data_IF_501227964722
#
_entry.id   IF_501227964722
#
_cell.length_a   1.000
_cell.length_b   1.000
_cell.length_c   1.000
_cell.angle_alpha   90.00
_cell.angle_beta   90.00
_cell.angle_gamma   90.00
#
_symmetry.space_group_name_H-M   'P 1'
#
loop_
_entity.id
_entity.type
_entity.pdbx_description
1 polymer ?
#
# COMPACT_ATOMS: atom_id res chain seq x y z
N UNK A 1 -5.34 -7.19 -13.98
CA UNK A 1 -4.38 -8.12 -15.43
C UNK A 1 -5.11 -9.52 -14.96
N UNK A 2 -4.72 -9.95 -13.89
CA UNK A 2 -5.64 -11.41 -14.15
C UNK A 2 -6.91 -11.66 -13.99
N UNK A 3 -7.69 -10.90 -14.15
CA UNK A 3 -9.55 -10.90 -14.18
C UNK A 3 -9.81 -11.02 -15.71
N UNK A 4 -8.99 -9.71 -16.15
CA UNK A 4 -9.18 -8.69 -17.55
C UNK A 4 -8.32 -9.26 -18.52
N UNK A 5 -7.09 -10.22 -18.47
CA UNK A 5 -6.62 -10.54 -19.62
C UNK A 5 -5.58 -8.85 -19.79
N UNK A 6 -5.68 -8.03 -19.91
CA UNK A 6 -5.21 -7.03 -19.71
C UNK A 6 -3.91 -6.30 -18.80
N UNK A 7 -3.13 -5.48 -19.37
CA UNK A 7 -1.84 -4.78 -19.07
C UNK A 7 -2.17 -4.21 -18.08
N UNK A 8 -2.11 -3.56 -16.78
CA UNK A 8 -2.02 -2.80 -15.86
C UNK A 8 -0.72 -2.14 -15.14
N UNK A 9 -0.77 -0.76 -15.05
CA UNK A 9 0.98 0.21 -15.12
C UNK A 9 0.28 0.96 -14.24
N UNK A 10 1.38 1.65 -13.55
CA UNK A 10 1.15 2.55 -12.52
C UNK A 10 0.98 3.64 -13.87
N UNK A 11 0.59 4.81 -13.46
CA UNK A 11 0.53 6.02 -13.88
C UNK A 11 1.53 6.60 -14.21
N UNK A 12 2.82 6.66 -13.85
CA UNK A 12 4.26 6.90 -14.15
C UNK A 12 4.44 6.09 -15.31
N UNK A 13 4.54 4.96 -15.12
CA UNK A 13 4.67 4.18 -16.29
C UNK A 13 3.96 3.89 -17.35
N UNK A 14 2.61 4.62 -17.41
CA UNK A 14 1.35 5.10 -18.54
C UNK A 14 1.86 5.85 -18.99
N UNK A 15 2.64 6.99 -18.32
CA UNK A 15 2.76 8.52 -18.83
C UNK A 15 4.26 8.30 -19.71
N UNK A 16 4.97 7.08 -19.43
CA UNK A 16 6.18 7.23 -19.73
C UNK A 16 7.35 8.12 -19.03
N UNK A 17 7.66 8.10 -17.87
CA UNK A 17 8.43 9.13 -16.90
C UNK A 17 9.83 9.44 -18.27
N UNK A 18 10.43 10.53 -18.35
CA UNK A 18 11.21 10.59 -18.73
C UNK A 18 12.30 11.28 -17.98
N UNK A 19 13.56 10.47 -17.87
CA UNK A 19 14.50 10.88 -16.85
C UNK A 19 15.45 11.95 -17.16
N UNK A 20 15.42 12.61 -17.81
CA UNK A 20 15.74 14.52 -17.96
C UNK A 20 14.86 15.28 -16.77
N UNK A 21 15.46 15.19 -15.34
CA UNK A 21 14.91 16.61 -14.53
C UNK A 21 15.28 17.76 -15.09
N UNK A 22 14.20 18.51 -15.75
CA UNK A 22 14.19 19.94 -15.48
C UNK A 22 13.18 20.62 -14.38
N UNK A 23 14.05 21.52 -13.79
CA UNK A 23 13.18 22.05 -12.65
C UNK A 23 12.73 21.43 -11.44
N UNK A 24 13.84 19.64 -11.19
CA UNK A 24 12.96 19.28 -9.85
C UNK A 24 11.55 18.74 -10.68
N UNK A 25 11.07 18.97 -11.21
CA UNK A 25 9.77 17.92 -11.57
C UNK A 25 9.73 16.89 -12.86
N UNK A 26 9.11 15.71 -12.46
CA UNK A 26 8.93 14.52 -13.01
C UNK A 26 8.21 14.99 -14.60
N UNK A 27 9.39 15.02 -15.70
CA UNK A 27 8.70 15.09 -17.16
C UNK A 27 8.19 13.41 -17.85
N UNK A 28 7.04 13.94 -18.28
CA UNK A 28 6.49 12.21 -19.06
C UNK A 28 6.56 12.82 -20.60
N UNK A 29 6.98 11.75 -21.49
CA UNK A 29 6.53 11.62 -23.02
C UNK A 29 5.37 11.74 -23.48
N UNK A 30 4.14 11.55 -22.54
CA UNK A 30 3.02 11.61 -22.58
C UNK A 30 2.00 12.69 -22.40
N UNK A 31 1.59 13.49 -23.01
CA UNK A 31 1.08 15.09 -22.75
C UNK A 31 0.28 15.13 -23.75
N UNK A 32 -0.09 16.57 -24.27
CA UNK A 32 -0.85 17.07 -24.98
C UNK A 32 -0.22 17.09 -26.51
N UNK A 33 1.01 16.62 -26.92
CA UNK A 33 1.54 16.55 -27.75
C UNK A 33 1.53 15.31 -28.27
N UNK A 34 1.69 14.38 -27.61
CA UNK A 34 2.08 12.83 -27.72
C UNK A 34 0.69 12.31 -26.89
N UNK A 35 0.08 11.73 -26.89
CA UNK A 35 -1.20 11.67 -26.17
C UNK A 35 -1.22 10.01 -25.44
N UNK A 36 -1.88 9.55 -24.88
CA UNK A 36 -2.49 8.14 -24.79
C UNK A 36 -3.47 7.47 -25.76
N UNK A 37 -2.35 6.51 -26.53
CA UNK A 37 -3.76 5.93 -27.40
C UNK A 37 -4.46 5.14 -26.94
N UNK A 38 -5.51 5.72 -25.96
CA UNK A 38 -6.60 4.61 -25.60
C UNK A 38 -7.80 5.89 -25.63
N UNK A 39 -8.82 4.21 -26.04
CA UNK A 39 -10.08 5.41 -25.89
C UNK A 39 -10.54 5.53 -24.40
N UNK A 40 -10.34 4.34 -23.62
CA UNK A 40 -10.77 4.54 -22.26
C UNK A 40 -9.30 4.80 -21.40
N UNK A 41 -9.53 5.04 -20.22
CA UNK A 41 -8.26 5.27 -18.91
C UNK A 41 -9.26 4.80 -18.00
N UNK A 42 -8.82 4.12 -17.31
CA UNK A 42 -9.37 3.54 -15.72
C UNK A 42 -8.09 3.33 -15.01
N UNK A 43 -8.28 4.26 -13.59
CA UNK A 43 -7.40 4.77 -12.77
C UNK A 43 -8.20 3.88 -11.29
N UNK A 44 -7.16 3.03 -10.94
CA UNK A 44 -7.88 2.14 -9.94
C UNK A 44 -6.78 2.93 -9.04
N UNK A 45 -7.30 2.94 -7.28
CA UNK A 45 -6.87 3.47 -6.19
C UNK A 45 -6.76 5.28 -6.08
N UNK A 46 -7.44 6.04 -6.58
CA UNK A 46 -7.48 7.16 -6.83
C UNK A 46 -7.18 8.19 -5.56
N UNK A 47 -7.26 7.49 -4.86
CA UNK A 47 -6.97 8.12 -3.23
C UNK A 47 -5.42 8.33 -3.02
N UNK A 48 -5.04 7.63 -3.77
CA UNK A 48 -3.38 8.37 -4.16
C UNK A 48 -2.59 9.03 -5.08
N UNK A 49 -3.61 9.46 -5.76
CA UNK A 49 -3.39 10.36 -6.79
C UNK A 49 -3.20 11.61 -6.40
N UNK A 50 -2.17 12.49 -6.29
CA UNK A 50 -1.72 13.62 -5.95
C UNK A 50 -2.27 14.86 -7.77
N UNK A 51 -1.96 16.07 -7.26
CA UNK A 51 -2.53 16.88 -8.25
C UNK A 51 -1.04 17.21 -9.28
N UNK A 52 -0.67 16.92 -9.34
CA UNK A 52 0.37 17.28 -10.35
C UNK A 52 0.62 15.61 -11.06
N UNK A 53 0.81 14.27 -10.57
CA UNK A 53 0.23 13.42 -11.17
C UNK A 53 -1.06 13.35 -12.27
N UNK A 54 -2.11 14.05 -11.66
CA UNK A 54 -3.64 13.92 -12.03
C UNK A 54 -3.62 14.97 -12.98
N UNK A 55 -2.94 16.36 -13.13
CA UNK A 55 -2.75 17.25 -14.05
C UNK A 55 -2.20 16.74 -15.53
N UNK A 56 -1.05 15.91 -14.96
CA UNK A 56 -0.12 15.47 -16.18
C UNK A 56 -0.88 13.78 -17.05
N UNK A 57 -1.52 13.35 -15.73
CA UNK A 57 -2.74 12.67 -16.72
C UNK A 57 -3.69 13.31 -17.65
N UNK A 58 -4.31 14.14 -17.00
CA UNK A 58 -5.54 14.60 -17.92
C UNK A 58 -4.34 15.45 -19.28
N UNK A 59 -3.28 15.91 -19.21
CA UNK A 59 -2.94 16.74 -20.38
C UNK A 59 -2.83 15.34 -21.71
N UNK A 60 -2.13 13.97 -21.16
CA UNK A 60 -1.99 12.57 -21.42
C UNK A 60 -3.23 11.95 -22.67
N UNK A 61 -4.16 12.93 -21.64
CA UNK A 61 -5.42 11.97 -21.88
C UNK A 61 -5.98 12.79 -23.76
N UNK A 62 -6.55 11.79 -24.57
CA UNK A 62 -7.47 12.47 -26.22
C UNK A 62 -8.53 12.94 -26.02
N UNK A 63 -8.58 13.98 -26.67
CA UNK A 63 -10.23 14.42 -26.40
C UNK A 63 -11.10 13.01 -27.17
N UNK A 64 -12.04 12.77 -26.04
CA UNK A 64 -12.90 12.48 -26.98
C UNK A 64 -12.75 11.00 -25.73
N UNK A 65 -11.84 10.91 -25.00
CA UNK A 65 -11.86 9.53 -24.43
C UNK A 65 -12.60 9.35 -23.32
N UNK A 66 -12.74 8.10 -22.31
CA UNK A 66 -13.34 7.95 -21.17
C UNK A 66 -12.50 8.19 -20.17
N UNK A 67 -12.25 8.43 -18.99
CA UNK A 67 -11.68 8.18 -18.16
C UNK A 67 -12.53 7.82 -17.09
N UNK A 68 -12.36 6.71 -16.35
CA UNK A 68 -13.32 6.23 -15.10
C UNK A 68 -12.15 6.38 -13.63
N UNK A 69 -12.83 6.78 -13.06
CA UNK A 69 -12.01 6.84 -11.65
C UNK A 69 -12.15 5.97 -10.93
N UNK A 70 -11.48 4.96 -9.74
CA UNK A 70 -12.05 3.71 -8.96
C UNK A 70 -11.16 4.60 -7.88
N UNK A 71 -11.58 4.32 -6.22
CA UNK A 71 -11.23 4.83 -5.33
C UNK A 71 -12.08 5.22 -3.96
N UNK A 72 -11.40 5.05 -3.07
CA UNK A 72 -12.38 4.87 -1.82
C UNK A 72 -11.80 6.66 -0.88
N UNK A 73 -12.64 7.39 -0.99
CA UNK A 73 -12.46 8.50 -0.34
C UNK A 73 -12.20 9.16 0.88
N UNK A 74 -12.65 8.03 1.55
CA UNK A 74 -12.15 7.86 2.94
C UNK A 74 -10.58 7.43 3.68
N UNK A 75 -9.90 6.95 2.64
CA UNK A 75 -9.09 6.09 2.81
C UNK A 75 -7.61 7.35 2.89
N UNK A 76 -6.36 6.77 3.35
CA UNK A 76 -5.32 8.24 3.31
C UNK A 76 -5.28 8.84 2.06
N UNK A 77 -5.52 9.97 2.39
CA UNK A 77 -5.01 10.92 0.71
C UNK A 77 -3.71 10.33 0.79
N UNK A 78 -3.17 11.27 -0.92
CA UNK A 78 -2.17 11.12 -1.82
C UNK A 78 -0.77 11.61 -0.63
N UNK A 79 0.60 11.24 -0.71
CA UNK A 79 1.45 12.49 0.10
C UNK A 79 2.04 13.26 -0.75
N UNK A 80 1.67 13.55 -2.21
CA UNK A 80 1.69 14.91 -3.05
C UNK A 80 0.85 15.70 -2.75
N UNK A 81 1.07 16.66 -2.84
CA UNK A 81 -0.26 18.16 -2.97
C UNK A 81 -1.69 17.85 -3.18
N UNK A 82 -2.55 18.21 -2.47
CA UNK A 82 -4.45 17.78 -2.94
C UNK A 82 -4.75 16.71 -2.47
N UNK A 83 -6.16 17.02 -2.91
CA UNK A 83 -7.07 15.34 -2.37
C UNK A 83 -7.97 15.59 -3.91
N UNK A 84 -7.29 14.76 -4.72
CA UNK A 84 -7.96 15.12 -5.97
C UNK A 84 -9.26 14.53 -6.18
N UNK A 85 -9.24 13.02 -5.48
CA UNK A 85 -10.40 11.99 -5.82
C UNK A 85 -11.48 12.92 -4.55
N UNK A 86 -11.67 13.18 -3.58
CA UNK A 86 -12.56 13.99 -2.48
C UNK A 86 -13.09 15.50 -3.56
N UNK A 87 -11.96 16.31 -3.89
CA UNK A 87 -12.44 17.58 -4.51
C UNK A 87 -13.24 17.61 -5.44
N UNK A 88 -12.98 16.38 -6.70
CA UNK A 88 -13.64 15.91 -7.53
C UNK A 88 -14.92 15.46 -7.50
N UNK A 89 -15.18 14.62 -6.16
CA UNK A 89 -16.60 14.48 -5.49
C UNK A 89 -17.42 15.49 -5.07
N UNK A 90 -16.55 15.88 -3.90
CA UNK A 90 -17.17 17.06 -4.04
C UNK A 90 -17.39 18.31 -5.03
N UNK A 91 -16.71 18.90 -5.74
CA UNK A 91 -17.41 19.62 -7.37
C UNK A 91 -18.48 19.50 -7.53
N UNK A 92 -19.33 18.15 -7.52
CA UNK A 92 -20.38 18.01 -8.47
C UNK A 92 -20.64 18.40 -10.00
N UNK A 93 -19.26 18.24 -10.35
CA UNK A 93 -19.09 18.09 -12.34
C UNK A 93 -19.14 17.14 -12.92
N UNK A 94 -18.54 16.04 -12.03
CA UNK A 94 -18.75 14.48 -12.74
C UNK A 94 -19.83 13.57 -11.73
N UNK A 95 -20.12 12.47 -12.67
CA UNK A 95 -20.97 11.49 -12.52
C UNK A 95 -20.46 10.74 -11.59
N UNK A 96 -20.86 10.42 -10.25
CA UNK A 96 -20.07 9.76 -8.86
C UNK A 96 -21.12 8.56 -8.80
N UNK A 97 -20.90 7.44 -8.64
CA UNK A 97 -21.20 6.22 -8.17
C UNK A 97 -21.14 5.96 -6.72
N UNK A 98 -21.84 6.32 -5.90
CA UNK A 98 -21.38 5.28 -4.29
C UNK A 98 -21.71 4.31 -4.30
N UNK A 99 -20.55 3.25 -4.13
CA UNK A 99 -21.07 1.67 -3.70
C UNK A 99 -20.87 1.42 -2.12
N UNK A 100 -22.40 1.18 -2.10
CA UNK A 100 -22.78 1.39 -0.39
C UNK A 100 -23.28 0.36 0.36
N UNK A 101 -22.97 -1.15 -0.89
CA UNK A 101 -23.59 -2.36 -0.24
C UNK A 101 -22.68 -3.09 0.32
N UNK A 102 -22.75 -3.17 1.32
CA UNK A 102 -21.50 -4.23 2.13
C UNK A 102 -22.15 -5.84 1.82
N UNK A 103 -21.01 -6.66 1.39
CA UNK A 103 -22.02 -7.94 1.15
C UNK A 103 -22.09 -8.79 2.92
N UNK A 104 -22.98 -9.21 2.73
CA UNK A 104 -23.66 -9.79 4.27
C UNK A 104 -22.49 -10.51 5.38
N UNK A 105 -21.50 -11.04 4.28
CA UNK A 105 -20.35 -11.73 5.45
C UNK A 105 -19.26 -11.07 5.30
N UNK A 106 -19.08 -9.40 5.03
CA UNK A 106 -18.29 -7.98 5.57
C UNK A 106 -19.49 -7.89 6.42
N UNK A 107 -20.01 -7.79 6.48
CA UNK A 107 -21.21 -7.12 7.61
C UNK A 107 -20.75 -7.89 8.69
N UNK A 108 -20.57 -8.82 8.72
CA UNK A 108 -20.12 -9.57 10.03
C UNK A 108 -18.75 -9.58 10.74
N UNK A 109 -18.27 -8.61 9.45
CA UNK A 109 -15.96 -8.28 9.90
C UNK A 109 -16.50 -7.34 11.19
N UNK A 110 -15.62 -7.35 12.19
CA UNK A 110 -15.42 -6.16 12.81
C UNK A 110 -14.14 -5.41 12.37
N UNK A 111 -13.52 -5.87 11.49
CA UNK A 111 -12.65 -5.02 10.58
C UNK A 111 -13.03 -3.67 9.60
N UNK A 112 -14.30 -4.22 9.11
CA UNK A 112 -15.26 -3.13 8.25
C UNK A 112 -16.09 -2.56 8.86
N UNK A 113 -16.91 -3.32 9.95
CA UNK A 113 -17.63 -2.29 10.83
C UNK A 113 -16.60 -0.90 11.51
N UNK A 114 -15.42 -1.46 12.36
CA UNK A 114 -14.84 -0.73 12.79
C UNK A 114 -14.18 0.20 11.78
N UNK A 115 -14.14 0.53 10.66
CA UNK A 115 -13.75 1.27 9.64
C UNK A 115 -14.76 2.28 9.31
N UNK A 116 -15.99 1.75 9.40
CA UNK A 116 -17.03 2.30 8.90
C UNK A 116 -17.40 3.14 10.13
N UNK A 117 -17.38 2.70 11.84
CA UNK A 117 -17.46 3.81 12.49
C UNK A 117 -16.18 4.50 13.21
N UNK A 118 -15.11 4.24 12.96
CA UNK A 118 -14.14 5.59 12.19
C UNK A 118 -13.87 6.44 11.19
N UNK A 119 -14.74 6.06 10.28
CA UNK A 119 -15.08 7.22 9.19
C UNK A 119 -15.88 8.06 10.06
N UNK A 120 -17.69 7.39 10.24
CA UNK A 120 -18.32 8.13 10.83
C UNK A 120 -18.15 8.74 12.50
N UNK A 121 -16.76 9.02 12.97
CA UNK A 121 -16.06 9.70 13.82
C UNK A 121 -16.65 8.64 15.08
N UNK A 122 -16.95 7.93 14.85
CA UNK A 122 -17.72 6.70 15.67
C UNK A 122 -16.03 5.70 16.81
N UNK A 123 -16.18 5.74 18.06
CA UNK A 123 -15.30 4.89 19.00
C UNK A 123 -15.63 3.32 18.17
N UNK A 124 -14.80 2.95 17.58
CA UNK A 124 -15.16 1.01 16.94
C UNK A 124 -14.86 0.14 18.92
N UNK A 125 -15.50 -0.75 18.69
CA UNK A 125 -15.72 -1.74 20.19
C UNK A 125 -14.11 -2.24 20.23
N UNK A 126 -13.56 -1.88 21.06
CA UNK A 126 -12.45 -2.47 21.27
C UNK A 126 -12.06 -3.93 22.32
N UNK A 127 -13.69 -3.96 22.72
CA UNK A 127 -13.38 -4.81 23.63
C UNK A 127 -13.85 -6.80 23.37
N UNK A 128 -14.60 -6.83 21.98
CA UNK A 128 -14.43 -7.88 21.26
C UNK A 128 -13.19 -8.50 21.12
N UNK A 129 -13.20 -10.00 21.65
CA UNK A 129 -11.98 -10.92 21.31
C UNK A 129 -11.93 -12.44 20.56
N UNK A 130 -13.22 -12.55 19.98
CA UNK A 130 -13.53 -13.55 19.09
C UNK A 130 -14.02 -13.21 17.46
N UNK A 131 -13.43 -12.34 17.11
CA UNK A 131 -13.88 -12.05 15.71
C UNK A 131 -11.78 -11.98 14.82
N UNK A 132 -12.35 -11.10 13.90
CA UNK A 132 -11.30 -10.50 13.22
C UNK A 132 -10.68 -9.48 13.61
N UNK A 133 -10.98 -8.35 14.14
CA UNK A 133 -10.14 -7.23 15.01
C UNK A 133 -10.00 -7.76 16.49
N UNK A 134 -8.57 -7.37 16.68
CA UNK A 134 -8.30 -7.43 18.06
C UNK A 134 -7.42 -5.82 18.70
N UNK A 135 -7.48 -5.86 19.74
CA UNK A 135 -7.36 -4.29 19.84
C UNK A 135 -6.56 -4.70 21.39
N UNK A 136 -5.17 -4.74 21.42
CA UNK A 136 -4.19 -4.96 22.64
C UNK A 136 -3.55 -3.49 22.88
N UNK A 137 -4.31 -3.13 24.02
CA UNK A 137 -3.88 -2.19 25.18
C UNK A 137 -2.35 -2.26 25.70
N UNK A 138 -1.56 -1.71 25.40
CA UNK A 138 -0.11 -1.26 25.81
C UNK A 138 0.23 -0.09 26.82
N UNK A 139 0.82 -0.50 27.97
CA UNK A 139 1.37 1.00 28.88
C UNK A 139 2.54 1.40 28.25
N UNK A 140 3.58 0.88 27.49
CA UNK A 140 4.42 1.23 26.98
C UNK A 140 5.20 1.61 25.39
N UNK A 141 6.45 1.56 24.81
CA UNK A 141 6.59 1.43 23.49
C UNK A 141 6.91 -0.05 23.36
N UNK A 142 7.82 -0.07 24.47
CA UNK A 142 8.63 -1.54 24.26
C UNK A 142 8.05 -2.62 25.03
N UNK A 143 6.76 -2.26 25.67
CA UNK A 143 5.79 -3.35 25.98
C UNK A 143 5.04 -3.67 24.64
N UNK A 144 4.80 -2.53 23.67
CA UNK A 144 4.30 -2.83 22.63
C UNK A 144 4.93 -3.56 20.99
N UNK A 145 6.63 -3.27 21.32
CA UNK A 145 7.54 -3.83 20.94
C UNK A 145 7.21 -5.38 21.15
N UNK A 146 7.42 -5.90 22.34
CA UNK A 146 7.51 -7.27 22.81
C UNK A 146 6.27 -7.55 22.12
N UNK A 147 5.08 -7.25 22.52
CA UNK A 147 3.98 -8.30 22.11
C UNK A 147 3.99 -8.02 20.73
N UNK A 148 4.37 -7.18 19.95
CA UNK A 148 4.40 -7.67 18.63
C UNK A 148 5.59 -8.59 17.91
N UNK A 149 6.58 -8.46 18.46
CA UNK A 149 7.60 -9.33 18.43
C UNK A 149 7.03 -10.78 18.60
N UNK A 150 6.46 -10.80 19.78
CA UNK A 150 5.74 -12.25 20.37
C UNK A 150 4.28 -12.79 19.69
N UNK A 151 3.76 -11.64 18.76
CA UNK A 151 2.69 -12.31 17.67
C UNK A 151 2.91 -13.03 16.70
N UNK A 152 4.33 -11.92 16.28
CA UNK A 152 4.86 -12.72 14.71
C UNK A 152 5.77 -14.17 14.76
N UNK A 153 6.19 -14.16 16.19
CA UNK A 153 7.19 -14.87 16.77
C UNK A 153 6.68 -16.60 16.81
N UNK A 154 5.56 -16.51 17.63
CA UNK A 154 4.83 -17.50 18.40
C UNK A 154 3.41 -17.34 18.46
N UNK A 155 2.50 -16.42 18.55
CA UNK A 155 1.32 -16.58 19.25
C UNK A 155 0.34 -16.68 17.87
N UNK A 156 0.61 -15.95 16.81
CA UNK A 156 -0.02 -16.23 15.32
C UNK A 156 -0.06 -17.41 14.78
N UNK A 157 1.52 -17.72 14.95
CA UNK A 157 1.88 -19.57 13.83
C UNK A 157 1.33 -19.96 14.97
N UNK A 158 1.12 -20.71 16.49
CA UNK A 158 0.81 -21.29 17.30
C UNK A 158 -0.83 -21.62 17.16
N UNK A 159 -1.40 -20.18 16.79
CA UNK A 159 -3.25 -20.68 16.92
C UNK A 159 -3.72 -20.46 15.63
N UNK A 160 -3.34 -20.25 14.59
CA UNK A 160 -3.33 -19.78 13.06
C UNK A 160 -2.46 -20.99 12.05
N UNK A 161 -1.30 -21.15 12.59
CA UNK A 161 -0.86 -22.09 11.47
C UNK A 161 -0.27 -20.92 10.46
N UNK A 162 -0.01 -19.58 11.03
CA UNK A 162 0.34 -18.57 9.81
C UNK A 162 2.01 -18.31 9.94
N UNK A 163 2.79 -18.48 8.81
CA UNK A 163 4.03 -18.28 8.28
C UNK A 163 4.46 -17.13 8.99
N UNK A 164 5.12 -16.51 9.93
CA UNK A 164 5.50 -15.24 10.20
C UNK A 164 6.05 -14.46 8.58
N UNK A 165 6.85 -15.18 8.06
CA UNK A 165 7.29 -14.10 6.70
C UNK A 165 6.30 -14.02 5.74
N UNK A 166 5.49 -14.97 5.72
CA UNK A 166 4.63 -15.05 4.40
C UNK A 166 3.13 -14.31 4.55
N UNK A 167 2.76 -14.51 5.30
CA UNK A 167 0.96 -14.48 6.33
C UNK A 167 0.97 -13.34 7.07
N UNK A 168 1.86 -13.19 7.51
CA UNK A 168 1.97 -11.74 8.54
C UNK A 168 2.61 -10.62 8.34
N UNK A 169 2.04 -9.57 7.88
CA UNK A 169 2.32 -8.19 7.63
C UNK A 169 2.17 -7.02 9.29
N UNK A 170 3.28 -6.83 9.17
CA UNK A 170 3.39 -5.31 10.36
C UNK A 170 3.87 -3.92 9.93
N UNK A 171 2.50 -3.44 10.26
CA UNK A 171 2.29 -1.88 9.96
C UNK A 171 2.82 -0.96 11.13
N UNK A 172 3.23 -0.17 11.06
CA UNK A 172 3.63 1.03 12.01
C UNK A 172 3.36 2.66 11.02
N UNK A 173 2.99 3.86 12.16
CA UNK A 173 2.96 4.75 11.30
C UNK A 173 3.95 5.61 11.94
N UNK A 174 5.16 5.23 12.03
CA UNK A 174 6.19 5.81 12.30
C UNK A 174 7.83 4.59 11.86
N UNK A 175 8.70 5.69 11.71
CA UNK A 175 9.58 5.36 11.03
C UNK A 175 11.03 4.88 12.58
N UNK A 176 11.39 5.72 13.63
CA UNK A 176 11.65 5.59 13.94
C UNK A 176 11.34 5.89 15.95
N UNK A 177 11.79 4.99 17.01
CA UNK A 177 11.52 5.18 17.94
C UNK A 177 11.19 3.44 18.29
N UNK A 178 11.10 3.20 19.34
CA UNK A 178 10.93 1.60 19.67
C UNK A 178 10.06 0.78 19.38
N UNK A 179 8.57 1.68 18.82
CA UNK A 179 7.51 1.20 17.59
C UNK A 179 7.75 1.10 16.25
N UNK A 180 9.01 2.44 15.62
CA UNK A 180 9.17 2.51 14.12
C UNK A 180 9.21 1.79 13.56
N UNK A 181 9.10 1.37 12.34
CA UNK A 181 9.59 0.47 11.29
C UNK A 181 11.11 0.07 11.25
N UNK A 182 11.80 0.45 11.55
CA UNK A 182 13.56 0.47 11.75
C UNK A 182 13.80 -0.56 13.32
N UNK A 183 13.19 -0.23 14.14
CA UNK A 183 13.50 -0.84 15.00
C UNK A 183 12.50 -2.45 15.04
N UNK A 184 11.45 -2.57 14.87
CA UNK A 184 10.65 -3.42 14.64
C UNK A 184 10.86 -4.80 13.78
N UNK A 185 11.35 -3.69 12.42
CA UNK A 185 12.49 -4.61 11.65
C UNK A 185 13.47 -5.59 12.28
N UNK A 186 14.48 -4.60 13.01
CA UNK A 186 15.40 -5.12 13.47
C UNK A 186 14.78 -6.12 14.57
N UNK A 187 14.50 -6.40 15.06
CA UNK A 187 13.77 -6.85 16.55
C UNK A 187 13.00 -8.59 15.76
N UNK A 188 12.67 -8.49 14.41
CA UNK A 188 11.48 -9.01 14.24
C UNK A 188 12.79 -10.13 12.93
N UNK A 189 13.91 -9.65 12.76
CA UNK A 189 14.98 -10.20 12.01
C UNK A 189 15.80 -11.43 12.77
N UNK A 190 16.09 -9.99 13.96
CA UNK A 190 16.91 -11.42 15.02
C UNK A 190 15.67 -12.38 15.56
N UNK A 191 14.91 -12.20 15.72
CA UNK A 191 13.66 -13.68 16.50
C UNK A 191 13.34 -14.15 14.82
N UNK A 192 13.07 -14.27 14.11
CA UNK A 192 12.72 -14.61 12.68
C UNK A 192 13.52 -15.27 11.93
N UNK A 193 14.71 -14.50 11.53
CA UNK A 193 15.90 -15.04 10.88
C UNK A 193 17.03 -14.74 11.95
N UNK A 194 17.40 -15.49 12.40
CA UNK A 194 18.52 -15.32 13.23
C UNK A 194 19.84 -15.00 12.39
N UNK A 195 21.20 -14.85 13.19
CA UNK A 195 22.54 -14.63 12.15
C UNK A 195 23.12 -16.20 12.08
N UNK A 196 23.12 -16.67 11.41
CA UNK A 196 23.72 -18.11 10.42
C UNK A 196 24.81 -17.85 9.75
N UNK A 197 26.31 -18.41 10.20
CA UNK A 197 27.52 -18.77 9.39
C UNK A 197 27.04 -19.30 8.09
N UNK A 198 26.17 -20.12 7.94
CA UNK A 198 25.86 -20.16 6.62
C UNK A 198 24.98 -19.82 5.25
N UNK A 199 24.71 -18.35 6.36
CA UNK A 199 23.76 -17.17 5.82
C UNK A 199 24.58 -15.98 4.72
N UNK A 200 24.00 -16.00 3.81
CA UNK A 200 24.51 -14.76 2.72
C UNK A 200 24.32 -13.60 3.72
N UNK A 201 25.09 -12.45 4.09
CA UNK A 201 24.52 -11.27 4.67
C UNK A 201 25.31 -9.86 4.13
N UNK A 202 24.35 -8.48 3.37
CA UNK A 202 24.95 -7.58 2.97
C UNK A 202 24.21 -6.25 3.79
N UNK A 203 25.50 -5.55 3.95
CA UNK A 203 25.32 -4.28 4.77
C UNK A 203 24.52 -3.27 4.13
N UNK A 204 23.58 -2.34 4.01
CA UNK A 204 22.97 -1.28 3.37
C UNK A 204 22.68 -0.23 4.66
N UNK A 205 23.43 0.71 4.60
CA UNK A 205 23.20 1.70 5.54
C UNK A 205 23.08 1.32 6.81
N UNK A 206 22.58 2.05 7.55
CA UNK A 206 22.57 1.33 9.16
C UNK A 206 21.82 -0.16 9.29
N UNK A 207 21.25 -1.05 8.17
CA UNK A 207 20.84 -2.34 8.17
C UNK A 207 21.31 -3.41 7.66
N UNK A 208 21.29 -4.46 8.35
CA UNK A 208 21.83 -6.11 7.10
C UNK A 208 20.31 -6.62 6.56
N UNK A 209 20.75 -7.04 5.68
CA UNK A 209 20.04 -7.83 5.07
C UNK A 209 20.90 -8.89 5.00
N UNK A 210 19.71 -10.28 5.09
CA UNK A 210 20.37 -11.25 5.29
C UNK A 210 19.41 -12.62 4.35
N UNK A 211 19.74 -13.66 3.98
CA UNK A 211 19.29 -14.28 3.15
C UNK A 211 17.86 -15.22 3.59
N UNK A 212 17.01 -15.24 3.57
CA UNK A 212 15.68 -16.03 4.01
C UNK A 212 15.01 -14.15 5.14
N UNK A 213 15.47 -12.68 4.79
CA UNK A 213 14.69 -11.91 5.00
C UNK A 213 13.53 -11.47 4.18
N UNK A 214 12.69 -11.25 4.43
CA UNK A 214 11.03 -10.74 4.44
C UNK A 214 11.46 -9.30 3.63
N UNK A 215 11.27 -8.68 2.61
CA UNK A 215 11.95 -7.71 1.92
C UNK A 215 10.92 -7.14 0.85
N UNK A 216 10.86 -5.89 1.12
CA UNK A 216 9.70 -4.89 0.50
C UNK A 216 10.64 -4.13 -0.57
N UNK A 217 10.26 -3.91 -1.82
CA UNK A 217 11.05 -2.87 -3.05
C UNK A 217 10.32 -1.21 -2.71
N UNK A 218 10.78 -0.72 -2.25
CA UNK A 218 10.49 0.74 -1.90
C UNK A 218 10.87 1.91 -2.89
N UNK A 219 11.27 1.53 -3.94
CA UNK A 219 11.51 2.45 -5.00
C UNK A 219 11.59 1.46 -6.08
N UNK A 220 10.44 1.98 -7.34
CA UNK A 220 10.23 1.18 -8.39
C UNK A 220 11.46 1.19 -9.28
N UNK A 221 11.94 -0.34 -9.37
CA UNK A 221 13.04 -0.54 -10.36
C UNK A 221 12.73 -1.36 -11.06
N UNK A 222 12.70 -0.97 -12.57
CA UNK A 222 11.96 -1.91 -13.82
C UNK A 222 13.13 -2.77 -14.44
N UNK A 223 14.28 -2.60 -14.43
CA UNK A 223 15.18 -3.54 -13.99
C UNK A 223 15.33 -4.36 -14.10
N UNK A 224 15.10 -5.00 -12.38
CA UNK A 224 14.99 -6.29 -11.80
C UNK A 224 14.15 -7.20 -12.80
N UNK A 225 15.14 -8.18 -12.99
CA UNK A 225 14.31 -9.72 -13.41
C UNK A 225 14.22 -10.55 -12.11
N UNK A 226 13.13 -10.77 -11.86
CA UNK A 226 13.18 -12.26 -10.74
C UNK A 226 12.53 -13.46 -11.54
N UNK A 227 13.68 -14.64 -11.37
CA UNK A 227 12.25 -15.92 -11.19
C UNK A 227 11.88 -16.38 -10.40
N UNK A 228 10.53 -16.53 -10.61
CA UNK A 228 9.35 -17.18 -9.09
C UNK A 228 9.80 -18.42 -9.37
N UNK A 229 9.68 -19.22 -7.70
CA UNK A 229 9.82 -20.22 -7.59
C UNK A 229 8.63 -21.54 -8.62
N UNK A 230 7.83 -20.90 -8.96
CA UNK A 230 6.92 -21.36 -9.36
C UNK A 230 7.13 -21.37 -11.23
N UNK A 231 8.61 -20.78 -11.87
CA UNK A 231 9.69 -20.74 -12.94
C UNK A 231 8.95 -19.60 -13.46
N UNK A 232 7.90 -19.02 -13.37
CA UNK A 232 7.78 -17.37 -14.32
C UNK A 232 8.49 -16.57 -13.90
N UNK A 233 8.46 -15.99 -14.55
CA UNK A 233 9.40 -14.30 -15.33
C UNK A 233 8.96 -13.73 -14.97
#
# INVERSE_FOLDING_TARGET
TELTGRDAKTIHRLLEVDFGEENGRVKFRRNSRNPLPYDAVIVDEMSMVDIEIFASLMQALRLGSKLIMVGDPDQLPSVGPGNVLRDLIDSDVIPVIHLTEVFRQAAESLIVTSAHAIVAGEMPDLTVRDNDFFFLQKSSSEAVLQTVVDLCARRLPASYGYSPVRDIQVISPTRLGACGTAELCRKLQEVLNPQDERKTEQKFGPGVFREGDKVMQIRNNYDIVYTRDDGEQ
#
